data_IF_924797245011
#
_entry.id   IF_924797245011
#
_cell.length_a   1.000
_cell.length_b   1.000
_cell.length_c   1.000
_cell.angle_alpha   90.00
_cell.angle_beta   90.00
_cell.angle_gamma   90.00
#
_symmetry.space_group_name_H-M   'P 1'
#
loop_
_entity.id
_entity.type
_entity.pdbx_description
1 polymer ?
#
# COMPACT_ATOMS: atom_id res chain seq x y z
N UNK A 1 17.01 10.91 -1.64
CA UNK A 1 15.70 11.44 -1.60
C UNK A 1 15.13 11.99 -0.55
N UNK A 2 14.39 13.06 -0.09
CA UNK A 2 13.80 13.36 0.54
C UNK A 2 12.25 12.98 0.72
N UNK A 3 11.87 12.01 1.32
CA UNK A 3 9.85 11.98 0.76
C UNK A 3 8.78 12.99 1.57
N UNK A 4 9.10 13.67 2.37
CA UNK A 4 8.76 15.13 2.42
C UNK A 4 8.24 16.20 1.45
N UNK A 5 9.32 16.13 0.89
CA UNK A 5 9.29 17.14 -0.44
C UNK A 5 7.93 16.53 -1.43
N UNK A 6 7.93 15.12 -1.62
CA UNK A 6 6.79 14.86 -2.30
C UNK A 6 5.61 14.89 -1.68
N UNK A 7 5.04 15.03 -0.44
CA UNK A 7 4.11 15.18 0.38
C UNK A 7 3.47 16.61 -0.37
N UNK A 8 1.71 16.46 -0.43
CA UNK A 8 1.17 17.59 -0.65
C UNK A 8 1.12 18.52 0.37
N UNK A 9 0.95 19.73 0.51
CA UNK A 9 1.07 20.96 1.79
C UNK A 9 -0.11 20.66 2.70
N UNK A 10 -1.30 20.57 2.01
CA UNK A 10 -1.96 20.17 3.32
C UNK A 10 -2.04 18.96 3.57
N UNK A 11 -1.36 17.84 3.57
CA UNK A 11 -0.84 16.64 4.10
C UNK A 11 0.22 16.64 5.18
N UNK A 12 0.86 17.29 4.54
CA UNK A 12 2.09 17.85 5.68
C UNK A 12 1.73 18.45 7.12
N UNK A 13 1.03 19.65 7.14
CA UNK A 13 0.11 20.53 7.81
C UNK A 13 -0.95 19.64 8.64
N UNK A 14 -1.73 18.18 8.32
CA UNK A 14 -2.43 18.06 8.80
C UNK A 14 -1.90 17.57 10.22
N UNK A 15 -2.79 17.64 10.91
CA UNK A 15 -2.81 17.14 12.45
C UNK A 15 -3.77 15.73 12.39
N UNK A 16 -3.34 14.72 12.87
CA UNK A 16 -4.05 13.29 12.43
C UNK A 16 -4.88 13.04 13.46
N UNK A 17 -5.79 12.60 12.99
CA UNK A 17 -6.58 12.22 14.33
C UNK A 17 -6.06 11.58 15.34
N UNK A 18 -6.01 11.98 16.93
CA UNK A 18 -5.41 10.90 17.94
C UNK A 18 -7.03 10.47 18.88
N UNK A 19 -6.80 9.32 19.23
CA UNK A 19 -7.91 9.03 20.23
C UNK A 19 -7.73 8.81 21.55
N UNK A 20 -7.91 9.15 22.46
CA UNK A 20 -7.73 9.01 23.89
C UNK A 20 -6.89 7.45 24.32
N UNK A 21 -7.13 6.55 23.50
CA UNK A 21 -7.06 5.51 23.54
C UNK A 21 -4.74 4.97 23.02
N UNK A 22 -4.75 6.14 21.96
CA UNK A 22 -3.57 6.43 21.49
C UNK A 22 -2.47 6.96 22.10
N UNK A 23 -3.73 7.60 23.42
CA UNK A 23 -2.66 8.09 24.51
C UNK A 23 -2.20 7.30 25.76
N UNK A 24 -2.64 6.26 25.96
CA UNK A 24 -3.01 5.38 26.87
C UNK A 24 -2.12 4.56 26.84
N UNK A 25 -0.99 4.18 27.91
CA UNK A 25 0.05 3.02 27.26
C UNK A 25 0.03 1.77 28.58
N UNK A 26 -1.18 2.00 29.60
CA UNK A 26 -1.37 0.56 30.30
C UNK A 26 -2.60 -0.62 29.43
N UNK A 27 -1.90 -2.05 30.08
CA UNK A 27 -2.67 -2.89 29.19
C UNK A 27 -4.05 -3.16 29.87
N UNK A 28 -3.93 -2.29 30.81
CA UNK A 28 -5.66 -2.80 31.56
C UNK A 28 -6.46 -1.45 32.40
N UNK A 29 -7.74 -0.91 32.17
CA UNK A 29 -8.34 -0.38 32.64
C UNK A 29 -10.11 0.08 31.83
N UNK A 30 -10.95 0.64 32.99
CA UNK A 30 -11.91 0.77 32.71
C UNK A 30 -11.92 2.13 31.33
N UNK A 31 -12.34 1.41 29.99
CA UNK A 31 -12.05 2.53 29.06
C UNK A 31 -13.40 3.71 28.72
N UNK A 32 -13.50 4.72 29.02
CA UNK A 32 -14.91 5.33 28.68
C UNK A 32 -14.58 6.90 27.63
N UNK A 33 -13.22 6.57 26.48
CA UNK A 33 -13.15 7.33 26.00
C UNK A 33 -13.16 7.85 24.73
N UNK A 34 -14.52 6.53 24.13
CA UNK A 34 -14.70 6.38 22.91
C UNK A 34 -16.45 6.05 23.12
N UNK A 35 -17.02 6.29 23.86
CA UNK A 35 -18.60 6.93 23.71
C UNK A 35 -19.09 5.34 23.22
N UNK A 36 -18.08 4.35 23.65
CA UNK A 36 -18.50 2.73 23.61
C UNK A 36 -19.91 2.21 24.68
N UNK A 37 -20.87 1.47 24.40
CA UNK A 37 -21.48 0.67 24.69
C UNK A 37 -21.16 -0.16 25.63
N UNK A 38 -21.00 -0.27 27.46
CA UNK A 38 -20.27 -1.57 27.62
C UNK A 38 -21.13 -3.04 27.05
N UNK A 39 -22.41 -3.09 26.65
CA UNK A 39 -23.05 -3.84 26.30
C UNK A 39 -22.77 -4.79 25.22
N UNK A 40 -22.06 -5.69 24.80
CA UNK A 40 -22.35 -6.14 23.03
C UNK A 40 -21.16 -7.25 23.16
N UNK A 41 -21.26 -7.75 21.93
CA UNK A 41 -19.90 -8.78 21.27
C UNK A 41 -18.86 -7.56 20.81
N UNK A 42 -19.30 -6.91 20.09
CA UNK A 42 -18.16 -5.74 18.54
C UNK A 42 -18.91 -4.68 19.55
N UNK A 43 -18.92 -4.59 21.04
CA UNK A 43 -18.97 -3.23 21.51
C UNK A 43 -17.46 -2.32 21.26
N UNK A 44 -16.35 -2.55 21.26
CA UNK A 44 -15.39 -1.86 21.32
C UNK A 44 -14.82 -1.57 19.89
N UNK A 45 -14.17 -0.60 19.57
CA UNK A 45 -13.20 -0.18 18.57
C UNK A 45 -11.86 -0.79 18.77
N UNK A 46 -12.08 -1.42 17.43
CA UNK A 46 -10.32 -2.43 17.08
C UNK A 46 -9.26 -1.64 17.34
N UNK A 47 -7.93 -2.27 17.63
CA UNK A 47 -6.57 -1.52 17.89
C UNK A 47 -6.69 -1.06 16.22
N UNK A 48 -6.57 0.46 16.17
CA UNK A 48 -6.40 1.55 14.85
C UNK A 48 -4.54 1.36 14.21
N UNK A 49 -4.13 0.49 14.78
CA UNK A 49 -2.55 -0.04 14.43
C UNK A 49 -2.40 -1.47 14.17
N UNK A 50 -3.24 -2.22 14.62
CA UNK A 50 -3.37 -3.52 14.20
C UNK A 50 -2.43 -4.52 14.05
N UNK A 51 -1.36 -4.21 15.59
CA UNK A 51 -0.26 -4.57 16.22
C UNK A 51 0.21 -6.07 16.38
N UNK A 52 -1.01 -6.27 16.85
CA UNK A 52 -1.01 -8.06 16.98
C UNK A 52 -0.91 -8.87 15.32
N UNK A 53 -1.85 -8.06 14.70
CA UNK A 53 -1.94 -8.77 13.09
C UNK A 53 -0.37 -8.63 12.35
N UNK A 54 -0.14 -7.26 12.37
CA UNK A 54 1.47 -6.78 12.29
C UNK A 54 2.44 -7.28 12.56
N UNK A 55 2.31 -7.91 13.95
CA UNK A 55 3.71 -8.75 14.23
C UNK A 55 3.79 -10.27 14.10
N UNK A 56 2.47 -11.13 13.60
CA UNK A 56 2.08 -12.40 12.65
C UNK A 56 2.77 -12.04 11.23
N UNK A 57 2.21 -10.74 10.71
CA UNK A 57 2.81 -10.75 9.27
C UNK A 57 4.45 -10.42 8.98
N UNK A 58 4.95 -10.01 9.90
CA UNK A 58 6.37 -9.47 10.14
C UNK A 58 6.67 -10.56 10.15
N UNK A 59 6.68 -11.95 10.56
CA UNK A 59 7.27 -12.88 10.95
C UNK A 59 7.45 -14.30 9.97
N UNK A 60 6.55 -13.77 9.19
CA UNK A 60 5.69 -14.58 7.24
C UNK A 60 6.35 -13.63 6.60
N UNK A 61 6.47 -12.98 6.49
CA UNK A 61 7.47 -11.58 5.07
C UNK A 61 8.89 -10.76 5.95
N UNK A 62 9.21 -11.52 7.22
CA UNK A 62 10.61 -11.43 7.47
C UNK A 62 11.20 -9.82 7.39
N UNK A 63 10.13 -8.41 7.84
CA UNK A 63 10.35 -7.66 8.18
C UNK A 63 9.59 -7.07 9.22
N UNK A 64 10.01 -5.88 9.75
CA UNK A 64 10.02 -5.08 10.62
C UNK A 64 8.64 -4.41 10.94
N UNK A 65 8.13 -4.50 12.19
CA UNK A 65 6.36 -4.12 11.82
C UNK A 65 6.31 -2.85 11.74
N UNK A 66 7.03 -1.78 12.19
CA UNK A 66 6.94 -0.58 11.28
C UNK A 66 6.96 -0.13 10.08
N UNK A 67 7.67 -1.63 9.23
CA UNK A 67 7.28 -0.94 7.75
C UNK A 67 5.79 -1.85 7.03
N UNK A 68 4.86 -2.17 7.87
CA UNK A 68 4.16 -3.08 7.33
C UNK A 68 2.61 -1.74 7.40
N UNK A 69 1.82 -1.14 6.41
CA UNK A 69 0.70 -0.86 6.22
C UNK A 69 -0.40 -1.92 6.65
N UNK A 70 -1.50 -1.52 7.23
CA UNK A 70 -2.75 -2.52 6.69
C UNK A 70 -3.93 -1.26 6.02
N UNK A 71 -4.46 -2.10 5.13
CA UNK A 71 -5.49 -1.36 4.54
C UNK A 71 -7.18 -1.89 4.06
N UNK A 72 -8.25 -1.39 3.84
CA UNK A 72 -9.40 -2.05 3.55
C UNK A 72 -8.95 -2.51 2.19
N UNK A 73 -8.32 -3.93 2.01
CA UNK A 73 -7.94 -3.90 0.71
C UNK A 73 -6.75 -3.35 0.29
N UNK A 74 -6.23 -3.89 -1.05
CA UNK A 74 -4.84 -2.81 -1.32
C UNK A 74 -5.54 -1.82 -2.51
N UNK A 75 -6.60 -1.94 -2.48
CA UNK A 75 -7.42 -0.46 -3.28
C UNK A 75 -7.29 0.93 -1.89
N UNK A 76 -7.40 0.55 -0.42
CA UNK A 76 -7.22 1.81 0.20
C UNK A 76 -5.64 2.15 0.12
N UNK A 77 -4.52 1.40 -0.26
CA UNK A 77 -3.44 1.92 -0.14
C UNK A 77 -3.29 2.76 -1.39
N UNK A 78 -3.95 2.09 -2.79
CA UNK A 78 -4.04 3.21 -4.02
C UNK A 78 -4.21 4.40 -3.86
N UNK A 79 -5.38 4.26 -3.33
CA UNK A 79 -5.89 5.57 -3.01
C UNK A 79 -5.58 6.83 -1.95
N UNK A 80 -4.95 6.08 -1.00
CA UNK A 80 -3.93 7.23 0.13
C UNK A 80 -3.06 7.41 -0.38
N UNK A 81 -2.02 6.82 -1.51
CA UNK A 81 -1.46 7.10 -1.85
C UNK A 81 -1.39 8.55 -3.24
N UNK A 82 -2.62 8.43 -3.98
CA UNK A 82 -2.97 9.59 -4.41
C UNK A 82 -3.36 10.58 -3.36
N UNK A 83 -4.00 10.24 -2.98
CA UNK A 83 -4.27 11.55 -1.32
C UNK A 83 -2.82 12.39 -0.76
N UNK A 84 -2.32 11.64 -0.77
CA UNK A 84 -0.49 11.74 -0.25
C UNK A 84 -0.30 12.68 -0.99
N UNK A 85 0.02 11.68 -2.32
CA UNK A 85 1.28 12.36 -3.14
C UNK A 85 1.01 13.34 -4.29
N UNK A 86 -0.19 12.93 -5.03
CA UNK A 86 -0.49 14.19 -6.02
C UNK A 86 -2.00 14.89 -5.51
N UNK A 87 -1.50 16.01 -6.00
CA UNK A 87 -2.24 17.25 -5.91
C UNK A 87 -3.16 17.23 -6.97
N UNK A 88 -4.16 17.26 -6.93
CA UNK A 88 -5.33 17.38 -7.79
C UNK A 88 -5.54 17.94 -8.98
N UNK A 89 -5.48 17.75 -9.92
CA UNK A 89 -6.20 19.06 -11.81
C UNK A 89 -3.96 19.42 -11.91
N UNK A 90 -3.26 18.91 -11.06
CA UNK A 90 -1.87 19.23 -11.52
C UNK A 90 -0.92 18.13 -11.61
N UNK A 91 -1.12 17.09 -10.87
CA UNK A 91 0.30 15.86 -10.55
C UNK A 91 -0.43 14.65 -11.40
N UNK A 92 0.49 13.51 -11.63
CA UNK A 92 0.12 12.81 -12.54
C UNK A 92 0.51 11.37 -11.96
N UNK A 93 0.22 10.38 -12.51
CA UNK A 93 0.44 9.07 -12.44
C UNK A 93 1.01 8.14 -13.44
N UNK A 94 1.84 7.29 -13.33
CA UNK A 94 2.02 6.63 -14.92
C UNK A 94 1.96 5.24 -14.06
N UNK A 95 0.88 4.56 -15.30
CA UNK A 95 0.77 2.96 -15.66
C UNK A 95 1.00 2.61 -17.07
N UNK A 96 1.50 0.90 -16.61
CA UNK A 96 1.77 0.24 -17.78
C UNK A 96 0.67 -0.40 -18.43
N UNK A 97 -0.02 -0.27 -19.10
CA UNK A 97 -1.01 -0.91 -20.38
C UNK A 97 -1.09 -1.87 -20.84
N UNK A 98 -1.41 -3.13 -20.64
CA UNK A 98 -2.34 -3.29 -20.20
C UNK A 98 -2.40 -3.84 -18.50
N UNK A 99 -3.14 -3.37 -17.76
CA UNK A 99 -2.60 -3.42 -15.92
C UNK A 99 -4.19 -3.13 -15.25
N UNK A 100 -4.01 -3.41 -14.17
CA UNK A 100 -4.92 -3.51 -12.83
C UNK A 100 -5.52 -2.31 -13.71
N UNK A 101 -6.86 -1.94 -13.71
CA UNK A 101 -7.49 -0.70 -13.92
C UNK A 101 -8.12 -0.06 -12.45
N UNK A 102 -7.56 -0.73 -11.59
CA UNK A 102 -8.22 0.13 -9.96
C UNK A 102 -7.08 1.61 -9.84
N UNK A 103 -6.27 1.59 -10.52
CA UNK A 103 -5.13 2.60 -10.93
C UNK A 103 -5.62 3.40 -11.42
N UNK A 104 -6.10 4.06 -12.27
CA UNK A 104 -6.73 4.75 -13.39
C UNK A 104 -8.17 5.11 -12.40
N UNK A 105 -8.71 4.01 -12.10
CA UNK A 105 -10.40 4.37 -11.44
C UNK A 105 -10.13 5.11 -10.04
N UNK A 106 -8.79 4.99 -9.44
CA UNK A 106 -8.46 6.03 -8.25
C UNK A 106 -8.17 6.94 -8.37
N UNK A 107 -7.34 7.07 -9.48
CA UNK A 107 -6.80 8.62 -10.40
C UNK A 107 -7.82 9.49 -10.24
N UNK A 108 -8.49 8.66 -11.37
CA UNK A 108 -10.24 9.29 -11.76
C UNK A 108 -10.65 10.10 -10.72
N UNK A 109 -11.14 9.51 -9.39
CA UNK A 109 -11.77 9.68 -8.46
C UNK A 109 -10.67 10.61 -7.43
N UNK A 110 -9.97 10.75 -7.76
CA UNK A 110 -8.93 11.91 -7.00
C UNK A 110 -8.69 12.77 -7.80
N UNK A 111 -9.14 13.36 -9.05
CA UNK A 111 -9.06 14.20 -10.13
C UNK A 111 -7.21 14.81 -10.17
N UNK A 112 -6.53 13.54 -10.55
CA UNK A 112 -5.24 12.69 -11.21
C UNK A 112 -5.10 12.29 -12.48
N UNK A 113 -3.94 13.49 -13.01
CA UNK A 113 -4.17 12.97 -14.23
C UNK A 113 -3.58 11.27 -14.62
N UNK A 114 -3.93 10.73 -15.72
CA UNK A 114 -3.23 9.51 -15.90
C UNK A 114 -2.47 9.41 -17.15
N UNK A 115 -1.14 9.11 -16.73
CA UNK A 115 -0.29 8.64 -18.22
C UNK A 115 -0.38 7.62 -18.24
N UNK A 116 -0.45 7.03 -20.03
CA UNK A 116 -0.47 5.74 -20.02
C UNK A 116 0.48 5.38 -20.70
N UNK A 117 1.43 4.05 -20.59
CA UNK A 117 2.45 3.64 -21.48
C UNK A 117 2.32 2.03 -21.76
N UNK A 118 2.61 1.99 -23.05
CA UNK A 118 2.03 0.44 -23.77
C UNK A 118 2.98 -0.42 -23.21
N UNK A 119 2.87 -1.42 -22.48
CA UNK A 119 3.91 -2.53 -22.40
C UNK A 119 3.94 -3.07 -23.95
N UNK A 120 5.17 -3.89 -24.31
CA UNK A 120 5.33 -4.28 -25.40
C UNK A 120 5.00 -5.78 -25.50
N UNK A 121 4.93 -6.22 -26.86
CA UNK A 121 4.21 -7.64 -27.41
C UNK A 121 4.75 -8.95 -26.33
N UNK A 122 5.49 -8.73 -25.43
CA UNK A 122 6.12 -9.41 -24.67
C UNK A 122 5.45 -9.51 -23.28
N UNK A 123 4.29 -8.27 -22.73
CA UNK A 123 4.10 -7.65 -21.72
C UNK A 123 5.16 -7.23 -20.80
N UNK A 124 6.22 -6.59 -21.41
CA UNK A 124 7.25 -6.12 -20.78
C UNK A 124 7.52 -4.20 -21.03
N UNK A 125 8.15 -3.63 -19.93
CA UNK A 125 8.07 -2.61 -20.10
C UNK A 125 9.95 -2.01 -20.62
N UNK A 126 9.07 -1.83 -22.13
CA UNK A 126 10.42 -1.52 -23.35
C UNK A 126 10.81 0.46 -22.54
N UNK A 127 12.45 0.40 -22.13
CA UNK A 127 12.99 1.96 -22.16
C UNK A 127 12.48 2.50 -23.28
N UNK A 128 12.21 3.72 -23.13
CA UNK A 128 12.94 4.53 -24.95
C UNK A 128 12.45 5.96 -24.48
N UNK A 129 13.00 6.84 -25.02
CA UNK A 129 13.29 8.52 -24.91
C UNK A 129 12.10 9.07 -24.15
N UNK A 130 11.01 8.67 -24.95
CA UNK A 130 9.73 8.89 -24.50
C UNK A 130 8.99 8.47 -23.02
N UNK A 131 9.59 7.39 -22.36
CA UNK A 131 9.08 6.57 -21.20
C UNK A 131 10.50 7.88 -20.34
N UNK A 132 11.68 7.62 -20.90
CA UNK A 132 12.65 8.55 -20.07
C UNK A 132 11.88 10.03 -20.02
N UNK A 133 11.39 10.30 -20.87
CA UNK A 133 10.92 11.77 -20.56
C UNK A 133 9.68 12.20 -19.82
N UNK A 134 9.30 10.79 -19.33
CA UNK A 134 7.91 11.10 -19.06
C UNK A 134 7.80 10.75 -17.32
N UNK A 135 9.43 9.99 -16.96
CA UNK A 135 9.69 9.80 -15.66
C UNK A 135 10.59 11.19 -14.85
N UNK A 136 10.74 12.35 -15.91
CA UNK A 136 11.18 13.59 -15.91
C UNK A 136 10.17 14.48 -15.71
N UNK A 137 8.90 14.36 -15.96
CA UNK A 137 7.98 15.36 -15.39
C UNK A 137 7.84 15.32 -14.33
N UNK A 138 8.03 16.59 -13.69
CA UNK A 138 7.89 17.40 -12.41
C UNK A 138 6.57 16.92 -11.67
N UNK A 139 5.30 17.01 -12.76
CA UNK A 139 4.09 17.05 -11.82
C UNK A 139 3.71 15.43 -12.00
N UNK A 140 4.81 14.00 -12.65
CA UNK A 140 4.60 12.92 -12.40
C UNK A 140 4.89 12.67 -10.98
N UNK A 141 4.09 11.87 -10.03
CA UNK A 141 4.16 12.04 -8.41
C UNK A 141 4.10 10.14 -8.31
N UNK A 142 3.41 9.77 -8.89
CA UNK A 142 3.33 8.16 -8.45
C UNK A 142 3.62 7.20 -10.01
N UNK A 143 4.23 6.56 -9.75
CA UNK A 143 4.42 4.82 -10.80
C UNK A 143 4.07 4.05 -10.41
N UNK A 144 2.96 3.12 -11.05
CA UNK A 144 2.28 2.03 -10.38
C UNK A 144 3.07 0.88 -11.87
N UNK A 145 3.55 -0.31 -11.24
CA UNK A 145 4.10 -1.65 -11.68
C UNK A 145 3.64 -2.94 -11.02
N UNK A 146 2.60 -3.29 -12.02
CA UNK A 146 1.55 -4.74 -11.26
C UNK A 146 3.00 -5.85 -12.42
N UNK A 147 3.35 -6.41 -10.93
CA UNK A 147 4.06 -7.46 -11.45
C UNK A 147 4.25 -8.42 -10.13
N UNK A 148 3.56 -9.99 -9.92
CA UNK A 148 2.85 -9.93 -10.96
C UNK A 148 1.61 -9.02 -12.18
N UNK A 149 1.61 -9.34 -13.34
CA UNK A 149 0.77 -8.48 -14.18
C UNK A 149 -0.48 -8.82 -14.00
N UNK A 150 -1.61 -8.20 -14.12
CA UNK A 150 -2.54 -8.41 -14.09
C UNK A 150 -3.72 -7.39 -15.40
N UNK A 151 -3.45 -7.87 -16.67
CA UNK A 151 -3.87 -10.00 -17.08
C UNK A 151 -3.51 -10.57 -17.38
N UNK A 152 -1.82 -10.09 -17.68
CA UNK A 152 -1.03 -10.44 -18.75
C UNK A 152 -0.38 -12.21 -17.87
N UNK A 153 -0.54 -11.70 -16.75
CA UNK A 153 0.16 -12.89 -15.61
C UNK A 153 1.50 -12.95 -15.67
N UNK A 154 2.39 -12.35 -16.51
CA UNK A 154 3.76 -12.80 -16.46
C UNK A 154 4.47 -11.41 -15.58
N UNK A 155 5.78 -11.67 -15.25
CA UNK A 155 6.41 -10.84 -13.96
C UNK A 155 7.01 -10.02 -15.06
N UNK A 156 6.99 -8.74 -14.22
CA UNK A 156 7.93 -7.24 -15.18
C UNK A 156 9.57 -7.70 -14.88
N UNK A 157 10.43 -8.09 -15.70
CA UNK A 157 11.69 -7.65 -15.62
C UNK A 157 12.17 -6.91 -14.39
N UNK A 158 13.11 -7.37 -13.60
CA UNK A 158 13.76 -6.72 -12.46
C UNK A 158 14.25 -5.41 -12.90
N UNK A 159 15.07 -5.68 -14.09
CA UNK A 159 15.92 -4.96 -14.19
C UNK A 159 15.48 -3.49 -14.92
N UNK A 160 13.94 -3.42 -15.29
CA UNK A 160 13.20 -2.48 -15.95
C UNK A 160 12.50 -1.71 -14.63
N UNK A 161 12.07 -2.50 -13.51
CA UNK A 161 11.73 -1.88 -12.20
C UNK A 161 13.17 -1.22 -11.63
N UNK A 162 13.86 -1.62 -11.48
CA UNK A 162 15.35 -0.83 -10.88
C UNK A 162 15.39 0.21 -11.69
N UNK A 163 15.71 0.39 -13.38
CA UNK A 163 16.30 1.32 -13.65
C UNK A 163 14.70 2.26 -13.55
N UNK A 164 13.58 2.21 -13.51
CA UNK A 164 12.57 3.18 -12.79
C UNK A 164 12.91 3.76 -11.66
N UNK A 165 13.45 2.90 -10.44
CA UNK A 165 13.62 3.67 -9.35
C UNK A 165 14.81 4.09 -9.86
N UNK A 166 15.53 3.96 -10.33
CA UNK A 166 17.02 4.75 -10.21
C UNK A 166 16.99 6.14 -10.82
N UNK A 167 15.76 6.17 -11.91
CA UNK A 167 15.54 7.36 -12.97
C UNK A 167 14.59 8.37 -12.41
N UNK A 168 13.78 7.70 -12.03
CA UNK A 168 12.30 8.59 -10.63
C UNK A 168 12.33 8.71 -9.36
N UNK A 169 12.32 10.17 -9.28
CA UNK A 169 12.24 11.08 -8.37
C UNK A 169 10.53 10.87 -7.44
N UNK A 170 9.81 10.27 -7.61
CA UNK A 170 8.45 9.83 -7.26
C UNK A 170 8.58 9.27 -6.34
N UNK A 171 7.19 8.44 -5.56
CA UNK A 171 6.96 7.14 -5.26
C UNK A 171 6.37 5.87 -6.54
N UNK A 172 7.51 4.96 -6.40
CA UNK A 172 7.62 3.99 -7.35
C UNK A 172 6.47 2.89 -6.33
N UNK A 173 5.28 2.63 -6.99
CA UNK A 173 4.40 0.96 -5.98
C UNK A 173 4.35 0.01 -6.79
N UNK A 174 4.97 -0.89 -6.42
CA UNK A 174 5.06 -2.31 -7.25
C UNK A 174 3.85 -3.22 -6.35
N UNK A 175 2.89 -3.47 -7.39
CA UNK A 175 1.91 -4.04 -7.18
C UNK A 175 2.09 -5.85 -7.27
N UNK A 176 2.26 -6.39 -5.96
CA UNK A 176 2.31 -7.57 -5.80
C UNK A 176 1.09 -8.65 -5.51
N UNK A 177 0.07 -7.92 -5.64
CA UNK A 177 -1.51 -8.64 -5.61
C UNK A 177 -1.31 -10.67 -6.18
N UNK A 178 -0.25 -10.88 -7.10
CA UNK A 178 0.12 -11.97 -7.11
C UNK A 178 1.25 -12.79 -6.79
N UNK A 179 1.76 -12.14 -6.07
CA UNK A 179 3.41 -12.53 -5.91
C UNK A 179 3.23 -14.03 -5.11
N UNK A 180 2.45 -14.38 -4.10
CA UNK A 180 2.42 -15.88 -3.90
C UNK A 180 1.95 -16.81 -4.66
N UNK A 181 2.08 -16.70 -5.70
CA UNK A 181 1.79 -17.55 -6.96
C UNK A 181 3.11 -17.73 -7.65
N UNK A 182 4.30 -16.42 -7.70
CA UNK A 182 5.66 -16.40 -8.12
C UNK A 182 6.45 -17.38 -7.45
N UNK A 183 7.63 -17.61 -8.14
CA UNK A 183 8.91 -17.84 -7.30
C UNK A 183 10.61 -17.09 -7.10
N UNK A 184 9.84 -16.22 -8.14
CA UNK A 184 10.80 -14.62 -7.56
C UNK A 184 10.80 -14.36 -6.24
N UNK A 185 12.04 -13.33 -5.71
CA UNK A 185 12.18 -12.76 -4.61
C UNK A 185 11.14 -11.35 -4.53
N UNK A 186 10.27 -11.18 -3.55
CA UNK A 186 9.26 -9.90 -3.83
C UNK A 186 9.91 -9.14 -2.98
N UNK A 187 9.76 -7.59 -3.77
CA UNK A 187 10.55 -6.03 -3.70
C UNK A 187 10.61 -6.28 -2.02
N UNK A 188 9.76 -6.61 -1.45
CA UNK A 188 9.70 -6.19 -0.42
C UNK A 188 11.42 -6.11 0.35
N UNK A 189 12.55 -7.02 -0.44
CA UNK A 189 13.54 -7.01 -0.04
C UNK A 189 14.75 -5.90 -0.30
N UNK A 190 14.07 -5.15 -1.35
CA UNK A 190 14.39 -3.88 -1.72
C UNK A 190 14.12 -2.52 -0.93
N UNK A 191 12.82 -2.33 -0.15
CA UNK A 191 12.64 -1.76 0.11
C UNK A 191 13.83 -0.80 1.28
N UNK A 192 14.74 -1.11 1.96
CA UNK A 192 15.91 -0.51 2.69
C UNK A 192 17.23 -0.04 1.53
N UNK A 193 16.90 -0.21 0.18
CA UNK A 193 18.32 -0.02 -0.66
C UNK A 193 17.34 1.58 -1.63
N UNK A 194 15.99 1.22 -1.69
CA UNK A 194 15.10 2.64 -2.70
C UNK A 194 13.93 3.26 -1.56
N UNK A 195 13.94 4.24 -0.71
CA UNK A 195 13.05 4.98 0.22
C UNK A 195 11.82 5.41 -0.48
N UNK A 196 11.63 5.67 -1.83
CA UNK A 196 10.65 5.32 -2.27
C UNK A 196 9.75 4.28 -3.21
N UNK A 197 10.19 3.30 -2.49
CA UNK A 197 9.39 2.20 -3.18
C UNK A 197 8.31 1.96 -1.91
N UNK A 198 7.32 1.44 -2.79
CA UNK A 198 5.98 0.72 -1.75
C UNK A 198 6.13 -0.21 -2.82
N UNK A 199 6.01 -1.62 -1.31
CA UNK A 199 5.32 -2.90 -2.28
C UNK A 199 3.84 -2.91 -1.34
N UNK A 200 2.93 -3.02 -2.92
CA UNK A 200 1.45 -3.64 -2.36
C UNK A 200 1.73 -5.05 -2.26
N UNK A 201 0.51 -6.00 -1.53
CA UNK A 201 0.38 -7.23 -1.21
C UNK A 201 -1.41 -7.19 -0.34
N UNK A 202 -1.74 -8.43 -0.96
CA UNK A 202 -3.26 -8.79 -0.28
C UNK A 202 -3.45 -10.06 -0.01
N UNK A 203 -4.37 -10.12 1.09
CA UNK A 203 -4.83 -11.81 0.80
C UNK A 203 -6.41 -11.80 0.66
N UNK A 204 -6.62 -11.23 -0.53
CA UNK A 204 -7.64 -11.42 -1.23
C UNK A 204 -7.32 -12.36 -2.61
N UNK A 205 -6.46 -12.70 -2.90
CA UNK A 205 -5.61 -13.21 -4.03
C UNK A 205 -5.46 -15.18 -3.29
N UNK A 206 -3.63 -15.33 -3.57
CA UNK A 206 -3.66 -16.59 -3.07
C UNK A 206 -4.32 -17.31 -1.63
N UNK A 207 -4.18 -15.98 -0.56
CA UNK A 207 -4.84 -16.93 0.62
C UNK A 207 -6.11 -16.84 0.31
N UNK A 208 -6.95 -16.43 -0.61
CA UNK A 208 -8.60 -16.75 -0.38
C UNK A 208 -9.32 -16.03 0.28
N UNK A 209 -8.89 -15.19 0.78
CA UNK A 209 -9.58 -14.26 1.88
C UNK A 209 -9.94 -12.71 1.56
N UNK A 210 -10.46 -12.63 -0.12
CA UNK A 210 -11.13 -11.50 -0.72
C UNK A 210 -12.47 -11.16 0.09
N UNK A 211 -13.16 -11.97 0.54
CA UNK A 211 -14.47 -10.67 1.62
C UNK A 211 -14.06 -10.81 3.12
N UNK A 212 -12.59 -10.63 3.50
CA UNK A 212 -12.35 -9.94 4.62
C UNK A 212 -11.49 -8.72 4.20
N UNK A 213 -11.67 -8.05 2.57
CA UNK A 213 -11.17 -6.74 2.61
C UNK A 213 -10.04 -6.61 3.23
N UNK A 214 -8.92 -7.65 3.06
CA UNK A 214 -7.35 -6.55 3.84
C UNK A 214 -6.03 -6.83 2.66
N UNK A 215 -5.45 -5.96 2.63
CA UNK A 215 -4.57 -5.55 1.96
C UNK A 215 -3.40 -4.95 3.17
N UNK A 216 -2.30 -5.14 2.37
CA UNK A 216 -0.87 -4.55 2.78
C UNK A 216 -0.34 -3.61 1.94
N UNK A 217 0.37 -2.48 2.49
CA UNK A 217 1.30 -1.93 1.98
C UNK A 217 2.90 -2.27 3.09
N UNK A 218 3.91 -2.48 1.85
CA UNK A 218 5.64 -1.99 2.36
C UNK A 218 6.15 -0.96 2.22
N UNK A 219 6.94 -0.39 3.34
CA UNK A 219 7.63 1.05 2.56
C UNK A 219 8.36 1.24 4.23
N UNK A 220 9.43 2.50 3.69
CA UNK A 220 10.12 2.63 5.03
C UNK A 220 8.91 3.57 5.45
N UNK A 221 9.24 3.04 6.50
CA UNK A 221 8.25 4.44 8.13
C UNK A 221 7.86 5.51 7.91
N UNK A 222 8.90 6.40 6.88
CA UNK A 222 8.04 7.28 6.97
C UNK A 222 6.73 7.70 6.18
N UNK A 223 7.19 6.98 4.91
CA UNK A 223 6.03 6.78 4.01
C UNK A 223 3.94 6.05 4.60
N UNK A 224 4.67 5.65 5.67
CA UNK A 224 3.75 4.66 6.86
C UNK A 224 3.22 5.56 7.62
N UNK A 225 4.00 6.40 8.38
CA UNK A 225 3.63 7.29 9.18
C UNK A 225 2.33 8.18 8.57
N UNK A 226 2.94 8.84 6.93
CA UNK A 226 1.78 9.35 6.45
C UNK A 226 0.92 9.22 6.04
N UNK A 227 0.12 7.50 5.57
CA UNK A 227 -0.58 6.43 5.53
C UNK A 227 -1.60 6.51 7.05
N UNK A 228 -0.57 6.22 7.78
CA UNK A 228 -1.70 6.38 9.14
C UNK A 228 -2.17 7.36 9.43
N UNK A 229 -1.69 8.69 9.04
CA UNK A 229 -1.95 10.00 9.28
C UNK A 229 -3.39 10.32 8.89
N UNK A 230 -3.32 9.94 7.41
CA UNK A 230 -4.46 10.20 6.43
C UNK A 230 -5.91 9.14 6.30
N UNK A 231 -5.35 7.61 6.66
CA UNK A 231 -6.35 6.56 6.90
C UNK A 231 -7.76 7.12 8.19
N UNK A 232 -8.43 6.61 7.98
CA UNK A 232 -9.70 6.26 8.87
C UNK A 232 -9.40 5.55 9.78
N UNK A 233 -9.14 6.21 11.56
CA UNK A 233 -8.79 5.62 12.78
C UNK A 233 -8.69 4.07 12.63
N UNK A 234 -9.82 3.70 12.49
CA UNK A 234 -10.67 2.29 12.37
C UNK A 234 -10.44 1.34 11.07
N UNK A 235 -9.50 1.33 9.99
CA UNK A 235 -9.77 1.44 9.15
C UNK A 235 -10.27 -0.62 8.31
N UNK A 236 -9.77 -1.39 9.35
CA UNK A 236 -9.71 -2.74 9.68
C UNK A 236 -10.83 -3.19 11.32
N UNK A 237 -11.82 -3.52 10.79
CA UNK A 237 -12.92 -4.28 11.96
C UNK A 237 -12.37 -5.10 12.37
N UNK A 238 -12.55 -4.95 13.65
CA UNK A 238 -12.50 -5.97 14.40
C UNK A 238 -12.45 -7.84 14.19
N UNK A 239 -13.38 -8.44 13.24
CA UNK A 239 -13.80 -8.99 12.83
C UNK A 239 -12.69 -9.81 11.71
N UNK A 240 -12.47 -8.75 11.08
CA UNK A 240 -11.39 -8.94 9.79
C UNK A 240 -10.35 -9.23 10.33
N UNK A 241 -9.56 -8.24 11.11
CA UNK A 241 -8.69 -8.92 11.65
C UNK A 241 -8.27 -9.91 12.67
N UNK A 242 -9.22 -10.21 13.25
CA UNK A 242 -9.56 -11.74 14.21
C UNK A 242 -9.17 -13.11 12.91
N UNK A 243 -10.21 -12.64 11.68
CA UNK A 243 -10.13 -14.01 10.82
C UNK A 243 -9.09 -13.98 9.98
N UNK A 244 -7.88 -12.69 10.06
CA UNK A 244 -6.47 -13.01 8.87
C UNK A 244 -5.66 -13.53 10.02
N UNK A 245 -5.72 -12.98 11.24
CA UNK A 245 -4.82 -13.34 12.38
C UNK A 245 -4.74 -14.99 12.39
N UNK A 246 -6.21 -15.64 12.20
CA UNK A 246 -6.38 -16.84 12.81
C UNK A 246 -5.86 -18.09 11.50
N UNK A 247 -5.89 -17.21 10.64
CA UNK A 247 -5.95 -17.52 9.28
C UNK A 247 -4.30 -17.44 9.04
N UNK A 248 -3.33 -16.70 9.35
CA UNK A 248 -2.23 -16.96 9.83
C UNK A 248 -1.82 -17.65 10.32
N UNK A 249 -2.20 -18.21 11.27
CA UNK A 249 -1.65 -19.46 12.20
C UNK A 249 -1.83 -21.08 11.49
N UNK A 250 -2.68 -20.99 10.53
CA UNK A 250 -3.21 -22.34 9.64
C UNK A 250 -2.70 -21.89 8.53
N UNK A 251 -1.22 -21.87 8.28
CA UNK A 251 -1.07 -21.74 6.86
C UNK A 251 -1.29 -22.72 5.65
N UNK A 252 -0.98 -23.84 6.30
CA UNK A 252 -1.24 -25.27 5.23
C UNK A 252 -2.62 -25.70 4.79
N UNK A 253 -3.43 -24.39 4.56
CA UNK A 253 -4.78 -24.55 4.03
C UNK A 253 -4.79 -23.70 3.29
N UNK A 254 -3.93 -22.75 2.68
CA UNK A 254 -3.67 -22.07 1.55
C UNK A 254 -2.16 -22.34 0.53
N UNK A 255 -1.38 -23.15 1.60
CA UNK A 255 -0.77 -23.91 0.28
C UNK A 255 -0.80 -25.07 -0.34
#
# INVERSE_FOLDING_TARGET
>A
MNIQNLVRENIKNLTPYSSARDEFSADAGVFLDANENPFGDFNRYPDPYQKTLKTEISKIKNIETNKIFLGNGSDEVIDLLMRIFAEPKKDKILVFNPTYGMYEVSANINDVEVVSYPLNQDFQIEFSEELEQILKDENLKLVFVCSPNNPSGNLIAKNSVLEILNQFNGIVVVDEAYEDFSKEQSWISEIDNFPQLVVMQTFSKAWGMAGLRVGMAFAQQEILELMNKVKPPYNISILNQKEVYQSLQNQEKFR
#
